data_IF_839178982892
#
_entry.id   IF_839178982892
#
_cell.length_a   1.000
_cell.length_b   1.000
_cell.length_c   1.000
_cell.angle_alpha   90.00
_cell.angle_beta   90.00
_cell.angle_gamma   90.00
#
_symmetry.space_group_name_H-M   'P 1'
#
loop_
_entity.id
_entity.type
_entity.pdbx_description
1 polymer ?
#
# COMPACT_ATOMS: atom_id res chain seq x y z
N UNK A 1 -7.93 -28.56 -63.19
CA UNK A 1 -7.14 -28.54 -61.70
C UNK A 1 -8.20 -27.87 -60.19
N UNK A 2 -8.98 -28.22 -59.95
CA UNK A 2 -9.11 -27.95 -58.26
C UNK A 2 -9.60 -26.59 -58.04
N UNK A 3 -10.36 -26.27 -57.00
CA UNK A 3 -11.90 -26.91 -56.65
C UNK A 3 -12.65 -26.01 -55.75
N UNK A 4 -13.72 -25.94 -56.13
CA UNK A 4 -14.86 -24.98 -55.39
C UNK A 4 -14.55 -25.22 -53.85
N UNK A 5 -15.30 -23.86 -53.25
CA UNK A 5 -16.40 -24.74 -52.08
C UNK A 5 -17.85 -22.91 -51.98
N UNK A 6 -18.82 -23.87 -52.15
CA UNK A 6 -19.89 -23.10 -52.17
C UNK A 6 -19.82 -22.66 -50.39
N UNK A 7 -20.66 -21.46 -49.87
CA UNK A 7 -21.99 -21.79 -48.82
C UNK A 7 -23.16 -21.82 -48.95
N UNK A 8 -23.84 -22.31 -48.49
CA UNK A 8 -25.26 -21.77 -48.68
C UNK A 8 -26.17 -21.18 -47.60
N UNK A 9 -26.49 -20.63 -48.58
CA UNK A 9 -27.47 -19.38 -47.88
C UNK A 9 -28.74 -21.05 -47.30
N UNK A 10 -28.94 -20.86 -46.00
CA UNK A 10 -30.10 -21.39 -45.29
C UNK A 10 -31.74 -20.29 -44.90
N UNK A 11 -32.21 -20.39 -45.93
CA UNK A 11 -33.06 -19.75 -45.37
C UNK A 11 -34.27 -20.34 -44.85
N UNK A 12 -34.34 -19.90 -43.55
CA UNK A 12 -35.46 -20.54 -42.32
C UNK A 12 -36.43 -19.57 -42.48
N UNK A 13 -37.72 -20.10 -42.79
CA UNK A 13 -39.11 -19.38 -42.91
C UNK A 13 -39.66 -19.71 -41.56
N UNK A 14 -39.42 -18.64 -40.80
CA UNK A 14 -40.76 -18.74 -39.54
C UNK A 14 -41.83 -18.33 -39.84
N UNK A 15 -42.48 -19.38 -39.86
CA UNK A 15 -44.09 -19.21 -39.67
C UNK A 15 -44.86 -18.29 -38.51
N UNK A 16 -45.23 -17.65 -38.57
CA UNK A 16 -46.03 -16.70 -37.62
C UNK A 16 -47.58 -17.32 -37.14
N UNK A 17 -47.50 -17.37 -36.37
CA UNK A 17 -49.01 -18.20 -35.64
C UNK A 17 -49.38 -16.54 -34.79
N UNK A 18 -50.27 -16.18 -35.74
CA UNK A 18 -51.27 -15.30 -35.11
C UNK A 18 -52.15 -16.07 -33.75
N UNK A 19 -51.99 -15.26 -32.92
CA UNK A 19 -52.64 -15.66 -31.50
C UNK A 19 -53.15 -13.76 -31.36
N UNK A 20 -54.61 -13.76 -31.55
CA UNK A 20 -55.52 -13.07 -31.38
C UNK A 20 -56.49 -12.83 -29.99
N UNK A 21 -55.75 -12.43 -29.04
CA UNK A 21 -56.31 -12.35 -27.32
C UNK A 21 -56.22 -10.70 -27.42
N UNK A 22 -57.52 -10.06 -26.95
CA UNK A 22 -57.34 -8.74 -26.35
C UNK A 22 -57.35 -8.68 -24.96
N UNK A 23 -56.33 -7.95 -24.48
CA UNK A 23 -56.39 -7.20 -23.66
C UNK A 23 -55.41 -5.99 -23.26
N UNK A 24 -55.80 -4.58 -23.44
CA UNK A 24 -55.21 -3.18 -23.31
C UNK A 24 -54.15 -2.80 -23.98
N UNK A 25 -53.48 -2.10 -24.42
CA UNK A 25 -52.70 -1.79 -24.99
C UNK A 25 -51.68 -0.97 -24.14
N UNK A 26 -50.57 -1.68 -24.31
CA UNK A 26 -49.17 -1.57 -23.70
C UNK A 26 -48.52 -1.64 -25.33
N UNK A 27 -48.64 -0.36 -25.87
CA UNK A 27 -48.29 -0.68 -27.78
C UNK A 27 -47.18 0.01 -27.51
N UNK A 28 -45.78 -0.82 -26.78
CA UNK A 28 -44.92 -0.17 -27.06
C UNK A 28 -43.74 -1.56 -27.56
N UNK A 29 -43.22 -2.02 -28.77
CA UNK A 29 -42.43 -2.88 -28.96
C UNK A 29 -41.43 -3.31 -27.81
N UNK A 30 -40.87 -4.41 -27.01
CA UNK A 30 -39.77 -4.95 -26.51
C UNK A 30 -39.15 -5.49 -27.49
N UNK A 31 -37.37 -4.18 -27.18
CA UNK A 31 -36.56 -4.70 -27.80
C UNK A 31 -35.27 -5.25 -26.70
N UNK A 32 -35.06 -6.56 -27.30
CA UNK A 32 -34.14 -7.63 -26.92
C UNK A 32 -32.94 -6.53 -26.88
N UNK A 33 -32.03 -6.27 -26.08
CA UNK A 33 -30.88 -6.16 -26.33
C UNK A 33 -30.17 -7.43 -26.82
N UNK A 34 -29.78 -7.54 -27.73
CA UNK A 34 -29.03 -9.01 -28.19
C UNK A 34 -27.29 -8.58 -28.65
N UNK A 35 -26.32 -9.25 -28.23
CA UNK A 35 -24.87 -9.02 -28.86
C UNK A 35 -24.77 -8.99 -30.02
N UNK A 36 -25.71 -9.02 -31.02
CA UNK A 36 -25.72 -8.15 -32.11
C UNK A 36 -26.27 -6.98 -32.36
N UNK A 37 -26.91 -6.11 -31.70
CA UNK A 37 -27.74 -4.99 -32.05
C UNK A 37 -27.32 -4.22 -31.04
N UNK A 38 -27.32 -4.16 -29.52
CA UNK A 38 -26.85 -2.53 -28.87
C UNK A 38 -25.44 -2.47 -28.95
N UNK A 39 -25.33 -1.31 -29.57
CA UNK A 39 -23.36 -0.66 -29.19
C UNK A 39 -23.31 0.10 -28.11
N UNK A 40 -22.75 -0.51 -27.32
CA UNK A 40 -22.24 0.60 -26.14
C UNK A 40 -20.74 1.30 -26.45
N UNK A 41 -20.78 2.75 -26.39
CA UNK A 41 -19.99 3.50 -26.96
C UNK A 41 -19.31 4.26 -25.70
N UNK A 42 -18.38 3.60 -25.12
CA UNK A 42 -17.56 3.77 -23.86
C UNK A 42 -16.71 4.79 -24.16
N UNK A 43 -16.88 5.99 -23.31
CA UNK A 43 -15.31 6.74 -23.37
C UNK A 43 -14.35 6.47 -22.96
N UNK A 44 -13.21 7.56 -23.16
CA UNK A 44 -12.24 7.14 -22.35
C UNK A 44 -11.61 7.25 -20.89
N UNK A 45 -11.18 6.41 -20.36
CA UNK A 45 -10.77 6.56 -18.96
C UNK A 45 -10.20 7.39 -18.40
N UNK A 46 -11.22 8.12 -17.68
CA UNK A 46 -10.79 9.01 -16.55
C UNK A 46 -9.24 9.22 -16.13
N UNK A 47 -8.05 9.23 -16.47
CA UNK A 47 -7.66 9.04 -16.05
C UNK A 47 -6.86 10.23 -14.85
N UNK A 48 -6.45 10.61 -13.87
CA UNK A 48 -6.20 11.57 -13.10
C UNK A 48 -5.43 12.05 -13.61
N UNK A 49 -5.55 13.23 -14.23
CA UNK A 49 -4.49 14.35 -15.16
C UNK A 49 -4.77 15.38 -14.39
N UNK A 50 -3.60 16.15 -14.42
CA UNK A 50 -2.89 17.18 -13.45
C UNK A 50 -3.88 18.34 -13.13
N UNK A 51 -3.94 18.14 -11.47
CA UNK A 51 -3.86 19.39 -10.76
C UNK A 51 -3.65 19.49 -9.68
N UNK A 52 -2.84 18.91 -9.14
CA UNK A 52 -1.99 19.05 -8.05
C UNK A 52 -2.44 18.61 -6.25
N UNK A 53 -1.40 17.92 -5.70
CA UNK A 53 -0.07 17.70 -5.40
C UNK A 53 0.19 16.02 -5.05
N UNK A 54 1.47 15.61 -5.77
CA UNK A 54 2.07 14.15 -5.77
C UNK A 54 3.53 14.82 -5.54
N UNK A 55 4.62 14.39 -4.94
CA UNK A 55 5.93 13.59 -5.37
C UNK A 55 6.09 12.90 -4.06
N UNK A 56 7.47 11.70 -4.36
CA UNK A 56 8.48 11.89 -4.79
C UNK A 56 8.94 10.46 -5.59
N UNK A 57 9.29 10.35 -6.79
CA UNK A 57 9.24 11.34 -8.15
C UNK A 57 8.75 10.92 -9.03
N UNK A 58 7.77 11.17 -9.76
CA UNK A 58 6.59 10.93 -10.66
C UNK A 58 7.20 10.83 -12.16
N UNK A 59 6.38 9.72 -13.18
CA UNK A 59 4.98 9.97 -13.36
C UNK A 59 3.73 8.34 -12.81
N UNK A 60 3.01 8.12 -12.47
CA UNK A 60 2.58 7.36 -12.05
C UNK A 60 0.67 7.99 -12.28
N UNK A 61 0.13 7.64 -13.60
CA UNK A 61 -0.75 8.20 -13.91
C UNK A 61 -2.25 7.06 -13.00
N UNK A 62 -1.93 6.40 -12.42
CA UNK A 62 -2.50 5.18 -12.26
C UNK A 62 -2.69 4.74 -13.74
N UNK A 63 -3.97 4.12 -13.36
CA UNK A 63 -4.92 3.55 -14.87
C UNK A 63 -4.87 4.47 -15.45
N UNK A 64 -4.47 4.57 -16.96
CA UNK A 64 -4.76 6.03 -17.89
C UNK A 64 -5.46 5.40 -19.36
N UNK A 65 -5.95 4.26 -19.18
CA UNK A 65 -6.05 3.50 -20.42
C UNK A 65 -7.27 2.33 -19.90
N UNK A 66 -8.40 2.03 -20.76
CA UNK A 66 -9.07 0.67 -20.34
C UNK A 66 -7.89 -0.48 -21.50
N UNK A 67 -8.33 -1.83 -20.89
CA UNK A 67 -7.04 -2.76 -20.84
C UNK A 67 -8.15 -4.52 -20.85
N UNK A 68 -8.06 -5.04 -21.58
CA UNK A 68 -8.61 -6.12 -21.81
C UNK A 68 -8.87 -7.13 -20.29
N UNK A 69 -10.17 -7.17 -20.52
CA UNK A 69 -10.52 -7.62 -19.02
C UNK A 69 -11.38 -6.72 -17.91
N UNK A 70 -11.41 -5.35 -18.27
CA UNK A 70 -11.95 -4.43 -17.69
C UNK A 70 -13.43 -4.91 -17.53
N UNK A 71 -14.21 -4.71 -16.09
CA UNK A 71 -15.65 -4.72 -15.78
C UNK A 71 -16.23 -3.65 -15.57
N UNK A 72 -17.00 -3.01 -16.26
CA UNK A 72 -18.11 -1.98 -16.63
C UNK A 72 -19.36 -2.58 -15.41
N UNK A 73 -20.14 -2.31 -14.35
CA UNK A 73 -21.50 -2.68 -14.22
C UNK A 73 -22.40 -1.67 -14.81
N UNK A 74 -23.30 -2.21 -15.27
CA UNK A 74 -24.33 -1.42 -15.55
C UNK A 74 -25.82 -1.56 -14.92
N UNK A 75 -26.32 -0.81 -14.13
CA UNK A 75 -27.76 -0.89 -14.14
C UNK A 75 -28.82 -0.04 -15.03
N UNK A 76 -29.54 -0.63 -15.20
CA UNK A 76 -31.20 -0.29 -16.11
C UNK A 76 -32.27 -0.27 -15.29
N UNK A 77 -32.57 1.15 -15.01
CA UNK A 77 -33.99 1.46 -14.22
C UNK A 77 -34.88 2.11 -15.42
N UNK A 78 -35.88 1.22 -15.53
CA UNK A 78 -37.43 1.30 -16.40
C UNK A 78 -38.29 0.85 -14.91
N UNK A 79 -39.45 2.16 -15.64
CA UNK A 79 -40.35 2.28 -14.75
C UNK A 79 -41.72 0.94 -14.73
N UNK A 80 -41.45 0.50 -16.05
CA UNK A 80 -42.29 -0.44 -16.48
C UNK A 80 -41.70 -1.90 -16.27
N UNK A 81 -40.50 -2.08 -16.75
CA UNK A 81 -39.61 -3.76 -16.56
C UNK A 81 -38.90 -3.52 -15.07
N UNK A 82 -38.99 -2.74 -14.91
CA UNK A 82 -38.25 -2.45 -13.24
C UNK A 82 -36.75 -2.53 -13.44
N UNK A 83 -36.15 -2.78 -12.70
CA UNK A 83 -34.02 -2.84 -12.86
C UNK A 83 -33.65 -3.92 -13.25
N UNK A 84 -32.50 -3.77 -14.36
CA UNK A 84 -32.22 -5.05 -14.90
C UNK A 84 -30.48 -4.68 -14.83
N UNK A 85 -29.74 -5.48 -14.84
CA UNK A 85 -28.18 -5.30 -14.81
C UNK A 85 -27.57 -5.84 -15.02
N UNK A 86 -26.31 -5.45 -15.97
CA UNK A 86 -25.26 -6.33 -16.62
C UNK A 86 -24.02 -6.29 -16.33
N UNK A 87 -23.03 -6.74 -16.86
CA UNK A 87 -21.30 -6.79 -16.93
C UNK A 87 -21.10 -6.02 -18.73
N UNK A 88 -20.29 -5.30 -18.81
CA UNK A 88 -20.21 -5.19 -19.64
C UNK A 88 -18.27 -5.52 -19.75
N UNK A 89 -17.87 -6.21 -20.37
CA UNK A 89 -16.26 -6.54 -20.42
C UNK A 89 -15.50 -5.94 -21.48
N UNK A 90 -14.46 -5.74 -21.36
CA UNK A 90 -13.56 -4.80 -22.40
C UNK A 90 -12.85 -6.34 -22.94
N UNK A 91 -12.78 -6.59 -24.22
CA UNK A 91 -12.15 -6.91 -25.00
C UNK A 91 -11.20 -6.65 -26.22
N UNK A 92 -10.10 -7.33 -26.95
CA UNK A 92 -9.36 -6.89 -27.98
C UNK A 92 -10.29 -6.13 -29.43
N UNK A 93 -11.54 -6.84 -29.40
CA UNK A 93 -12.40 -6.36 -30.24
C UNK A 93 -13.56 -4.85 -30.27
N UNK A 94 -13.55 -5.10 -28.59
CA UNK A 94 -14.17 -3.60 -27.85
C UNK A 94 -14.84 -4.11 -26.43
N UNK A 95 -16.12 -3.49 -26.59
CA UNK A 95 -16.71 -3.78 -25.15
C UNK A 95 -17.57 -4.72 -25.51
N UNK A 96 -17.96 -5.87 -24.87
CA UNK A 96 -19.11 -7.02 -24.94
C UNK A 96 -19.87 -6.57 -23.87
N UNK A 97 -20.92 -7.17 -23.73
CA UNK A 97 -22.05 -7.32 -22.66
C UNK A 97 -21.82 -9.03 -22.28
N UNK A 98 -21.62 -9.29 -21.56
CA UNK A 98 -21.62 -10.75 -20.77
C UNK A 98 -23.04 -11.31 -19.98
N UNK A 99 -23.83 -10.53 -19.59
CA UNK A 99 -25.28 -10.73 -19.38
C UNK A 99 -26.24 -10.56 -19.84
N UNK A 100 -26.60 -11.70 -21.06
CA UNK A 100 -27.86 -11.40 -21.99
C UNK A 100 -28.58 -12.31 -21.95
N UNK A 101 -30.00 -11.76 -21.49
CA UNK A 101 -30.35 -10.20 -22.44
C UNK A 101 -31.01 -8.87 -21.67
N UNK A 102 -30.52 -7.95 -21.72
CA UNK A 102 -31.37 -6.81 -21.16
C UNK A 102 -32.45 -6.05 -22.12
N UNK A 103 -33.73 -6.25 -21.71
CA UNK A 103 -34.77 -5.95 -22.28
C UNK A 103 -34.83 -3.96 -22.06
N UNK A 104 -35.51 -3.71 -23.14
CA UNK A 104 -35.74 -2.26 -23.33
C UNK A 104 -37.36 -2.03 -24.53
N UNK A 105 -37.73 -0.98 -24.01
CA UNK A 105 -38.82 -0.54 -25.03
C UNK A 105 -39.06 0.53 -25.94
N UNK A 106 -39.61 0.54 -26.78
CA UNK A 106 -39.20 1.48 -27.84
C UNK A 106 -39.62 3.00 -27.40
N UNK A 107 -41.06 2.99 -26.42
CA UNK A 107 -41.76 3.89 -25.68
C UNK A 107 -41.47 4.66 -24.48
N UNK A 108 -39.88 3.81 -24.08
CA UNK A 108 -39.37 4.31 -22.40
C UNK A 108 -37.77 4.23 -22.68
N UNK A 109 -37.47 5.57 -22.69
CA UNK A 109 -35.82 5.42 -22.77
C UNK A 109 -35.52 5.09 -20.95
N UNK A 110 -35.02 3.53 -20.76
CA UNK A 110 -34.44 3.06 -19.13
C UNK A 110 -32.86 4.71 -18.79
N UNK A 111 -33.12 5.05 -17.96
CA UNK A 111 -31.91 5.44 -17.09
C UNK A 111 -31.10 4.46 -16.52
N UNK A 112 -29.88 4.77 -17.16
CA UNK A 112 -28.96 3.62 -17.19
C UNK A 112 -27.70 4.18 -16.17
N UNK A 113 -27.04 3.90 -15.18
CA UNK A 113 -26.14 4.26 -14.98
C UNK A 113 -24.71 3.26 -14.75
N UNK A 114 -23.29 3.15 -15.39
CA UNK A 114 -22.27 3.12 -15.20
C UNK A 114 -21.72 2.76 -14.40
N UNK A 115 -20.95 2.25 -13.76
CA UNK A 115 -19.89 2.00 -12.30
C UNK A 115 -18.72 1.22 -13.37
N UNK A 116 -17.46 1.78 -12.59
CA UNK A 116 -16.21 1.27 -12.90
C UNK A 116 -15.69 1.06 -11.41
N UNK A 117 -15.81 -0.30 -11.04
CA UNK A 117 -15.48 -0.50 -9.53
C UNK A 117 -14.92 -2.32 -9.50
N UNK A 118 -13.47 -2.36 -10.14
CA UNK A 118 -12.48 -3.28 -10.11
C UNK A 118 -13.26 -4.80 -9.10
N UNK A 119 -13.32 -3.94 -7.66
CA UNK A 119 -13.35 -4.79 -6.48
C UNK A 119 -14.76 -4.72 -6.57
N UNK A 120 -15.99 -4.80 -7.52
CA UNK A 120 -17.02 -5.17 -7.19
C UNK A 120 -17.85 -5.87 -8.39
N UNK A 121 -18.72 -6.60 -7.92
CA UNK A 121 -19.58 -7.79 -8.82
C UNK A 121 -20.82 -7.12 -8.74
N UNK A 122 -21.82 -7.84 -9.58
CA UNK A 122 -23.33 -8.44 -9.39
C UNK A 122 -22.99 -9.56 -8.81
N UNK A 123 -23.47 -9.81 -7.53
CA UNK A 123 -24.10 -11.12 -6.73
C UNK A 123 -25.44 -11.17 -6.42
N UNK A 124 -25.80 -12.07 -7.45
CA UNK A 124 -27.90 -12.22 -7.27
C UNK A 124 -28.47 -10.95 -7.20
N UNK A 125 -27.93 -10.42 -8.28
CA UNK A 125 -28.50 -8.67 -8.63
C UNK A 125 -28.65 -8.28 -7.20
N UNK A 126 -27.30 -7.83 -6.55
CA UNK A 126 -26.89 -6.99 -5.38
C UNK A 126 -25.38 -6.65 -5.63
N UNK A 127 -24.86 -5.51 -6.16
CA UNK A 127 -23.93 -4.86 -5.90
C UNK A 127 -23.01 -5.08 -4.94
N UNK A 128 -21.96 -6.15 -4.95
CA UNK A 128 -21.40 -6.93 -3.81
C UNK A 128 -19.80 -6.90 -4.13
N UNK A 129 -19.04 -6.55 -3.18
CA UNK A 129 -17.53 -6.74 -3.16
C UNK A 129 -17.00 -8.64 -4.05
N UNK A 130 -16.26 -8.61 -4.83
CA UNK A 130 -15.33 -9.91 -5.27
C UNK A 130 -14.84 -10.22 -3.82
N UNK A 131 -14.54 -11.56 -3.98
CA UNK A 131 -14.14 -11.84 -2.55
C UNK A 131 -12.86 -11.86 -2.14
N UNK A 132 -12.42 -11.59 -1.29
CA UNK A 132 -10.90 -11.13 -0.92
C UNK A 132 -10.81 -9.41 -0.93
N UNK A 133 -11.42 -8.89 -1.76
CA UNK A 133 -11.68 -7.23 -1.82
C UNK A 133 -11.83 -6.62 -0.43
N UNK A 134 -11.64 -5.11 -0.47
CA UNK A 134 -12.34 -4.44 0.99
C UNK A 134 -12.44 -3.24 -0.02
N UNK A 135 -13.17 -2.57 1.02
CA UNK A 135 -13.45 -0.83 0.30
C UNK A 135 -12.28 -0.07 0.97
N UNK A 136 -12.48 1.18 -0.35
CA UNK A 136 -11.73 1.97 -0.49
C UNK A 136 -9.78 1.24 -0.88
N UNK A 137 -9.78 -0.16 -1.35
CA UNK A 137 -8.36 -0.46 -2.14
C UNK A 137 -9.00 -0.93 -3.95
N UNK A 138 -9.72 0.04 -4.34
CA UNK A 138 -9.57 -0.24 -5.79
C UNK A 138 -11.02 1.03 -5.98
N UNK A 139 -10.60 1.74 -7.29
CA UNK A 139 -11.13 2.83 -7.90
C UNK A 139 -13.47 2.60 -7.96
N UNK A 140 -13.91 3.62 -7.88
CA UNK A 140 -15.47 3.50 -7.64
C UNK A 140 -15.48 4.90 -8.53
N UNK A 141 -16.31 4.80 -9.74
CA UNK A 141 -15.82 5.62 -10.61
C UNK A 141 -17.79 5.57 -11.21
N UNK A 142 -19.14 6.20 -10.83
CA UNK A 142 -20.00 5.82 -11.58
C UNK A 142 -20.29 7.10 -12.33
N UNK A 143 -20.86 7.09 -13.64
CA UNK A 143 -21.37 7.68 -14.27
C UNK A 143 -22.96 7.63 -14.89
N UNK A 144 -23.86 8.49 -15.03
CA UNK A 144 -25.07 8.17 -16.10
C UNK A 144 -25.04 8.24 -17.14
N UNK A 145 -25.30 7.00 -18.05
CA UNK A 145 -25.06 7.18 -19.93
C UNK A 145 -26.61 7.91 -20.36
N UNK A 146 -25.86 8.04 -21.22
CA UNK A 146 -26.58 9.13 -22.44
C UNK A 146 -27.24 7.84 -23.31
N UNK A 147 -28.67 7.61 -23.01
CA UNK A 147 -29.60 6.74 -24.11
C UNK A 147 -30.35 7.31 -25.41
N UNK A 148 -29.02 7.54 -26.45
CA UNK A 148 -29.79 8.14 -27.38
C UNK A 148 -30.79 7.50 -28.19
N UNK A 149 -30.37 5.69 -28.13
CA UNK A 149 -31.81 4.61 -28.76
C UNK A 149 -31.48 3.42 -27.88
N UNK A 150 -32.29 2.51 -28.12
CA UNK A 150 -31.79 1.32 -27.98
C UNK A 150 -31.16 0.31 -28.61
N UNK A 151 -30.52 0.82 -29.53
CA UNK A 151 -29.41 0.83 -30.08
C UNK A 151 -28.09 1.10 -29.64
N UNK A 152 -28.01 2.13 -29.36
CA UNK A 152 -26.57 3.22 -29.13
C UNK A 152 -26.88 3.66 -27.41
N UNK A 153 -26.07 3.39 -26.67
CA UNK A 153 -26.04 3.59 -25.37
C UNK A 153 -24.03 4.36 -24.77
N UNK A 154 -24.66 6.01 -24.94
CA UNK A 154 -23.04 6.36 -24.67
C UNK A 154 -22.54 6.28 -22.91
N UNK A 155 -21.73 5.80 -22.29
CA UNK A 155 -21.07 5.39 -21.20
C UNK A 155 -19.69 6.67 -21.12
N UNK A 156 -19.99 7.94 -20.70
CA UNK A 156 -19.08 8.82 -20.81
C UNK A 156 -18.07 9.25 -19.57
N UNK A 157 -17.39 7.91 -19.53
CA UNK A 157 -15.87 8.02 -18.59
C UNK A 157 -15.59 9.04 -18.50
N UNK A 158 -15.10 9.86 -19.93
CA UNK A 158 -14.42 10.41 -20.18
C UNK A 158 -14.54 11.97 -19.52
N UNK A 159 -16.08 12.35 -19.06
CA UNK A 159 -16.22 13.06 -18.43
C UNK A 159 -16.46 12.91 -16.72
N UNK A 160 -16.24 11.60 -16.15
CA UNK A 160 -16.48 11.44 -15.23
C UNK A 160 -15.80 12.23 -13.91
N UNK A 161 -16.05 13.04 -12.54
CA UNK A 161 -15.79 13.20 -12.15
C UNK A 161 -15.58 12.56 -10.44
N UNK A 162 -14.08 12.25 -9.72
CA UNK A 162 -14.56 11.49 -8.57
C UNK A 162 -14.71 12.22 -7.13
N UNK A 163 -15.38 11.72 -6.75
CA UNK A 163 -15.98 12.60 -5.02
C UNK A 163 -15.05 12.22 -3.89
N UNK A 164 -13.83 11.40 -4.46
CA UNK A 164 -12.82 10.57 -3.48
C UNK A 164 -11.31 11.39 -3.98
N UNK A 165 -10.19 11.10 -2.90
CA UNK A 165 -8.75 10.85 -3.62
C UNK A 165 -8.44 9.84 -3.54
N UNK A 166 -7.18 9.73 -4.40
CA UNK A 166 -5.97 8.51 -4.01
C UNK A 166 -4.70 8.66 -3.17
N UNK A 167 -4.67 8.01 -2.40
CA UNK A 167 -3.04 7.50 -2.16
C UNK A 167 -2.22 6.67 -2.63
N UNK A 168 -1.50 7.04 -3.04
CA UNK A 168 -0.07 6.43 -3.75
C UNK A 168 0.26 5.73 -2.48
N UNK A 169 0.61 4.38 -1.98
CA UNK A 169 1.94 3.78 -1.43
C UNK A 169 3.31 3.35 -2.33
N UNK A 170 4.10 4.06 -2.35
CA UNK A 170 5.47 3.11 -2.77
C UNK A 170 5.79 2.64 -1.92
N UNK A 171 6.25 1.43 -2.20
CA UNK A 171 6.90 0.24 -1.15
C UNK A 171 8.03 -0.69 -2.14
N UNK A 172 8.06 -1.80 -1.39
CA UNK A 172 8.43 -2.69 -1.66
C UNK A 172 7.94 -3.85 -3.19
N UNK A 173 8.50 -4.11 -4.11
CA UNK A 173 7.47 -4.76 -5.20
C UNK A 173 6.92 -6.45 -4.97
N UNK A 174 5.88 -6.52 -5.13
CA UNK A 174 5.16 -8.00 -4.99
C UNK A 174 5.46 -8.35 -3.87
N UNK A 175 5.52 -7.53 -2.73
CA UNK A 175 5.53 -7.98 -1.07
C UNK A 175 4.23 -7.60 -0.58
N UNK A 176 3.78 -8.18 0.57
CA UNK A 176 2.67 -7.65 1.19
C UNK A 176 2.77 -7.40 2.36
N UNK A 177 2.69 -5.84 2.43
CA UNK A 177 2.47 -4.49 3.99
C UNK A 177 1.30 -4.72 4.51
N UNK A 178 1.40 -3.93 5.30
CA UNK A 178 0.35 -3.43 6.74
C UNK A 178 0.38 -2.03 6.54
N UNK A 179 -1.43 -1.84 6.09
CA UNK A 179 -1.25 -0.52 5.63
C UNK A 179 -2.55 -0.04 7.04
N UNK A 180 -1.60 0.99 8.24
CA UNK A 180 -2.96 1.07 8.86
C UNK A 180 -3.29 2.61 8.86
N UNK A 181 -4.25 3.03 8.74
CA UNK A 181 -5.13 4.19 8.76
C UNK A 181 -5.81 3.97 9.66
N UNK A 182 -6.35 5.81 10.38
CA UNK A 182 -6.78 6.10 11.67
C UNK A 182 -7.96 7.02 10.71
N UNK A 183 -9.15 7.07 10.73
CA UNK A 183 -10.05 8.33 10.70
C UNK A 183 -10.15 8.25 8.94
N UNK A 184 -9.49 7.25 8.11
CA UNK A 184 -10.03 7.41 6.95
C UNK A 184 -11.38 6.75 6.12
N UNK A 185 -12.03 7.52 5.28
CA UNK A 185 -13.26 6.83 4.70
C UNK A 185 -12.76 6.34 3.37
N UNK A 186 -13.14 5.19 3.51
CA UNK A 186 -13.21 4.81 2.13
C UNK A 186 -14.17 4.53 1.29
N UNK A 187 -13.56 5.19 -0.42
CA UNK A 187 -15.17 5.13 -1.10
C UNK A 187 -15.85 4.04 -1.72
N UNK A 188 -17.36 4.76 -1.17
CA UNK A 188 -18.25 3.54 -0.97
C UNK A 188 -18.29 3.09 -0.12
N UNK A 189 -17.73 3.58 1.28
CA UNK A 189 -17.62 3.11 2.39
C UNK A 189 -18.21 3.90 3.43
N UNK A 190 -18.04 3.57 4.70
CA UNK A 190 -18.09 4.80 6.12
C UNK A 190 -16.85 4.84 6.91
N UNK A 191 -16.58 5.72 7.41
CA UNK A 191 -15.60 6.33 8.07
C UNK A 191 -15.49 5.57 9.24
N UNK A 192 -14.01 4.90 9.32
CA UNK A 192 -13.77 3.95 10.35
C UNK A 192 -12.58 4.77 10.75
N UNK A 193 -12.65 4.53 12.41
CA UNK A 193 -11.37 5.15 13.33
C UNK A 193 -9.98 4.71 13.27
N UNK A 194 -9.93 3.55 13.20
CA UNK A 194 -8.65 3.01 12.70
C UNK A 194 -9.08 1.67 12.43
N UNK A 195 -8.24 1.15 10.95
CA UNK A 195 -8.34 -0.16 10.52
C UNK A 195 -6.72 -0.50 9.98
N UNK A 196 -6.41 -1.79 9.95
CA UNK A 196 -5.45 -2.22 9.53
C UNK A 196 -5.53 -3.35 7.74
N UNK A 197 -5.11 -2.86 7.01
CA UNK A 197 -5.31 -3.73 5.61
C UNK A 197 -4.19 -4.53 5.64
N UNK A 198 -4.06 -5.72 4.89
CA UNK A 198 -2.89 -6.45 4.04
C UNK A 198 -3.24 -6.53 2.97
N UNK A 199 -2.52 -5.55 2.49
CA UNK A 199 -2.10 -5.19 1.08
C UNK A 199 -0.98 -6.02 0.32
N UNK A 200 -0.89 -6.47 -1.02
CA UNK A 200 -0.23 -6.65 -1.45
C UNK A 200 0.55 -5.79 -3.19
N UNK A 201 1.26 -5.38 -2.83
CA UNK A 201 2.01 -4.58 -3.76
C UNK A 201 1.76 -4.89 -5.15
N UNK A 202 2.05 -4.06 -6.36
CA UNK A 202 2.17 -4.37 -7.58
C UNK A 202 3.33 -4.45 -7.81
N UNK A 203 3.24 -5.11 -9.42
CA UNK A 203 5.05 -5.02 -9.72
C UNK A 203 5.57 -3.62 -9.86
N UNK A 204 5.45 -2.59 -9.80
CA UNK A 204 5.99 -1.18 -9.65
C UNK A 204 5.89 -0.66 -8.16
N UNK A 205 5.99 -2.04 -6.79
CA UNK A 205 6.31 -1.59 -5.39
C UNK A 205 4.85 -0.74 -5.08
N UNK A 206 3.72 -0.23 -6.13
CA UNK A 206 2.89 0.30 -5.15
C UNK A 206 1.48 -0.05 -4.85
N UNK A 207 1.04 0.19 -3.67
CA UNK A 207 -0.35 0.18 -3.13
C UNK A 207 -1.20 1.44 -3.05
N UNK A 208 -2.29 1.06 -3.54
CA UNK A 208 -3.55 2.34 -3.77
C UNK A 208 -5.05 2.06 -2.56
N UNK A 209 -4.55 3.52 -1.74
CA UNK A 209 -6.47 3.45 -1.40
C UNK A 209 -6.97 4.32 -1.95
N UNK A 210 -8.53 4.53 -2.20
CA UNK A 210 -9.21 5.24 -2.47
C UNK A 210 -10.24 5.73 -2.09
N UNK A 211 -10.47 7.32 -1.63
CA UNK A 211 -11.37 7.59 -0.31
C UNK A 211 -10.50 8.98 -0.08
N UNK A 212 -11.33 9.06 1.57
CA UNK A 212 -10.98 10.70 2.07
C UNK A 212 -10.24 10.50 2.85
N UNK A 213 -9.14 11.74 3.80
CA UNK A 213 -8.44 11.54 4.42
C UNK A 213 -9.02 13.06 5.35
N UNK A 214 -9.70 12.53 6.86
CA UNK A 214 -9.71 14.46 6.99
C UNK A 214 -8.90 14.95 8.02
N UNK A 215 -8.68 15.80 8.94
CA UNK A 215 -7.53 16.31 9.41
C UNK A 215 -7.38 15.75 10.45
N UNK A 216 -6.05 15.68 11.02
CA UNK A 216 -5.57 14.75 11.42
C UNK A 216 -5.87 12.52 11.43
N UNK A 217 -5.88 12.37 10.51
CA UNK A 217 -6.07 11.54 9.79
C UNK A 217 -4.38 10.91 9.68
N UNK A 218 -4.53 9.44 9.95
CA UNK A 218 -3.32 9.00 9.74
C UNK A 218 -3.01 7.98 8.78
N UNK A 219 -1.83 7.90 8.39
CA UNK A 219 -1.85 6.02 7.68
C UNK A 219 -0.09 6.26 7.94
N UNK A 220 -0.47 4.63 8.62
CA UNK A 220 1.18 4.05 8.78
C UNK A 220 1.25 2.56 7.84
N UNK A 221 2.68 2.92 7.28
CA UNK A 221 2.99 1.54 6.65
C UNK A 221 4.03 0.75 7.63
N UNK A 222 4.18 -0.54 7.28
CA UNK A 222 4.38 -1.53 7.80
C UNK A 222 4.83 -2.54 6.97
N UNK A 223 6.34 -3.24 7.04
CA UNK A 223 7.02 -3.98 6.66
C UNK A 223 7.00 -5.53 7.68
N UNK A 224 6.69 -6.46 7.91
CA UNK A 224 6.82 -8.02 8.94
C UNK A 224 6.40 -7.16 9.98
N UNK A 225 5.38 -6.20 10.22
CA UNK A 225 5.51 -5.54 11.73
C UNK A 225 6.72 -4.22 11.94
N UNK A 226 7.27 -4.31 11.57
CA UNK A 226 8.65 -2.58 11.58
C UNK A 226 7.96 -1.48 10.52
N UNK A 227 7.85 -0.39 11.33
CA UNK A 227 7.58 0.31 10.47
C UNK A 227 8.59 1.09 9.32
N UNK A 228 7.64 1.26 8.12
CA UNK A 228 8.73 2.19 7.08
C UNK A 228 8.81 3.40 6.63
N UNK A 229 7.34 4.06 7.19
CA UNK A 229 6.66 5.30 6.91
C UNK A 229 5.57 5.51 7.73
N UNK A 230 5.18 6.97 8.22
CA UNK A 230 4.16 7.62 8.66
C UNK A 230 3.69 8.80 8.37
N UNK A 231 2.42 8.94 7.56
CA UNK A 231 2.35 10.41 7.56
C UNK A 231 0.84 10.66 8.19
N UNK A 232 0.93 12.04 9.04
CA UNK A 232 -0.24 12.91 9.44
C UNK A 232 -0.82 13.94 8.32
N UNK A 233 -2.41 13.76 8.17
CA UNK A 233 -3.03 14.57 7.18
C UNK A 233 -3.33 16.46 8.26
N UNK A 234 -2.48 16.88 7.77
CA UNK A 234 -2.92 18.43 8.08
C UNK A 234 -4.48 18.66 8.12
N UNK A 235 -4.79 18.67 7.02
CA UNK A 235 -6.46 19.18 6.20
C UNK A 235 -6.68 18.17 5.47
N UNK A 236 -8.21 17.97 5.25
CA UNK A 236 -8.44 17.08 4.15
C UNK A 236 -8.21 16.94 3.08
N UNK A 237 -8.02 15.56 2.34
CA UNK A 237 -8.11 15.54 0.97
C UNK A 237 -8.70 15.89 0.09
N UNK A 238 -8.42 16.39 -1.35
CA UNK A 238 -9.34 17.07 -2.18
C UNK A 238 -9.61 16.11 -3.26
N UNK A 239 -11.32 15.69 -3.27
CA UNK A 239 -11.88 14.79 -4.70
C UNK A 239 -10.68 14.71 -5.80
N UNK A 240 -10.57 14.47 -6.59
CA UNK A 240 -10.25 13.66 -7.90
C UNK A 240 -8.44 14.48 -7.61
N UNK A 241 -7.41 14.16 -6.62
CA UNK A 241 -6.45 14.73 -6.59
C UNK A 241 -5.99 13.49 -6.18
N UNK A 242 -4.74 12.92 -6.31
CA UNK A 242 -3.73 11.67 -5.93
C UNK A 242 -2.80 12.40 -5.19
N UNK A 243 -2.83 11.75 -4.15
CA UNK A 243 -1.66 12.04 -3.04
C UNK A 243 -0.44 11.04 -3.16
N UNK A 244 1.08 10.94 -2.81
CA UNK A 244 2.01 10.04 -2.48
C UNK A 244 2.57 9.97 -1.28
N UNK A 245 2.68 8.26 -0.86
CA UNK A 245 3.92 8.45 0.46
C UNK A 245 4.86 7.43 0.08
N UNK A 246 5.84 7.82 0.08
CA UNK A 246 7.05 7.58 -0.15
C UNK A 246 7.57 5.60 1.20
N UNK A 247 7.35 4.59 1.35
CA UNK A 247 7.62 3.74 2.08
C UNK A 247 8.41 2.57 1.29
N UNK A 248 9.37 2.79 0.15
CA UNK A 248 10.01 2.21 0.13
C UNK A 248 11.53 1.99 0.36
N UNK A 249 11.87 0.86 -0.17
CA UNK A 249 13.34 0.24 0.32
C UNK A 249 14.42 -0.05 -0.10
N UNK A 250 15.78 0.32 0.19
CA UNK A 250 16.62 -0.07 -0.57
C UNK A 250 16.96 -1.64 -0.05
N UNK A 251 16.94 -2.75 -1.07
CA UNK A 251 17.43 -4.06 -0.83
C UNK A 251 18.81 -4.60 -1.34
N UNK A 252 19.39 -4.77 -0.40
CA UNK A 252 21.07 -5.14 -1.01
C UNK A 252 20.86 -6.36 -1.93
N UNK A 253 20.05 -7.30 -1.78
CA UNK A 253 20.02 -8.10 -3.20
C UNK A 253 19.60 -7.48 -4.39
N UNK A 254 18.98 -6.63 -4.63
CA UNK A 254 18.23 -5.46 -5.67
C UNK A 254 18.71 -4.19 -5.87
N UNK A 255 19.89 -3.86 -5.30
CA UNK A 255 20.60 -2.49 -6.27
C UNK A 255 22.00 -2.70 -6.06
N UNK A 256 22.77 -2.29 -7.16
CA UNK A 256 23.36 -2.40 -8.06
C UNK A 256 25.11 -1.83 -6.84
N UNK A 257 24.14 -1.08 -6.16
CA UNK A 257 25.17 -0.33 -4.92
C UNK A 257 24.12 0.25 -3.87
N UNK A 258 24.45 -0.12 -2.49
CA UNK A 258 23.58 0.37 -1.84
C UNK A 258 24.03 2.01 -1.16
N UNK A 259 25.33 2.20 -1.28
CA UNK A 259 25.69 3.54 -1.05
C UNK A 259 25.17 4.55 -1.60
N UNK A 260 25.02 4.74 -3.36
CA UNK A 260 24.76 5.24 -4.15
C UNK A 260 23.30 5.72 -5.05
N UNK A 261 22.57 4.47 -4.04
CA UNK A 261 21.15 4.42 -3.99
C UNK A 261 20.40 5.15 -2.78
N UNK A 262 21.14 5.25 -1.18
CA UNK A 262 21.13 6.02 -0.20
C UNK A 262 21.39 7.69 -0.62
N UNK A 263 22.51 7.87 -1.00
CA UNK A 263 23.00 8.97 -1.61
C UNK A 263 22.15 9.58 -2.06
N UNK A 264 21.34 9.12 -2.86
CA UNK A 264 20.30 9.41 -4.27
C UNK A 264 18.95 9.78 -3.33
N UNK A 265 19.07 9.17 -2.57
CA UNK A 265 17.69 9.41 -1.02
C UNK A 265 17.64 10.83 -0.65
N UNK A 266 19.31 11.40 0.02
CA UNK A 266 20.30 12.03 0.56
C UNK A 266 19.53 13.27 -0.09
N UNK A 267 20.04 13.36 -2.01
CA UNK A 267 19.76 14.14 -2.50
C UNK A 267 18.91 14.63 -2.68
N UNK A 268 17.12 14.08 -2.37
CA UNK A 268 15.90 13.82 -2.59
C UNK A 268 15.71 14.80 -1.33
N UNK A 269 16.39 15.16 -0.49
CA UNK A 269 16.08 15.46 0.65
C UNK A 269 15.52 14.26 1.77
N UNK A 270 15.42 13.19 1.48
CA UNK A 270 15.05 12.41 2.71
C UNK A 270 15.72 11.60 3.56
N UNK A 271 14.76 11.84 4.86
CA UNK A 271 15.37 11.43 5.98
C UNK A 271 15.33 10.20 6.66
N UNK A 272 13.86 9.81 5.88
CA UNK A 272 14.05 8.04 6.33
C UNK A 272 14.24 7.51 5.28
N UNK A 273 15.22 6.41 6.08
CA UNK A 273 16.19 5.20 4.91
C UNK A 273 15.36 4.03 5.57
N UNK A 274 15.13 3.43 4.60
CA UNK A 274 14.64 2.13 4.96
C UNK A 274 15.56 1.08 4.22
N UNK A 275 16.24 0.11 4.78
CA UNK A 275 17.06 -1.05 3.98
C UNK A 275 16.65 -2.16 4.83
N UNK A 276 16.75 -3.44 3.52
CA UNK A 276 16.62 -4.53 3.72
C UNK A 276 17.58 -5.51 3.37
N UNK A 277 19.13 -5.86 4.34
CA UNK A 277 20.37 -6.49 4.18
C UNK A 277 19.77 -7.82 4.29
N UNK A 278 21.56 -9.18 3.82
CA UNK A 278 21.29 -10.14 4.01
C UNK A 278 21.39 -10.17 5.59
N UNK A 279 21.29 -11.59 5.78
CA UNK A 279 21.30 -12.16 7.37
C UNK A 279 23.21 -11.79 7.82
N UNK A 280 23.90 -11.92 6.81
CA UNK A 280 25.59 -11.62 6.54
C UNK A 280 26.06 -10.82 5.79
N UNK A 281 25.35 -9.64 6.09
CA UNK A 281 26.03 -8.26 5.78
C UNK A 281 27.23 -7.82 6.21
N UNK A 282 28.47 -7.92 5.52
CA UNK A 282 29.56 -7.73 5.97
C UNK A 282 30.18 -6.14 6.28
N UNK A 283 31.19 -5.98 7.08
CA UNK A 283 31.97 -4.84 6.87
C UNK A 283 32.05 -3.94 5.83
N UNK A 284 31.65 -4.14 4.45
CA UNK A 284 31.90 -3.21 3.26
C UNK A 284 30.29 -3.07 2.31
N UNK A 285 29.17 -3.76 3.17
CA UNK A 285 27.63 -3.34 3.17
C UNK A 285 27.96 -1.60 3.58
N UNK A 286 28.25 -1.93 5.24
CA UNK A 286 28.43 -0.98 6.25
C UNK A 286 28.98 0.19 6.20
N UNK A 287 30.18 -0.04 5.54
CA UNK A 287 31.23 1.10 4.44
C UNK A 287 30.61 2.04 3.68
N UNK A 288 30.11 0.98 2.48
CA UNK A 288 28.81 1.30 1.67
C UNK A 288 27.95 2.66 2.29
N UNK A 289 26.78 1.50 3.56
CA UNK A 289 25.81 2.50 4.20
C UNK A 289 26.63 3.71 4.78
N UNK A 290 27.74 3.95 5.19
CA UNK A 290 28.14 5.07 5.66
C UNK A 290 28.27 5.84 4.52
N UNK A 291 28.93 5.90 3.38
CA UNK A 291 29.38 6.30 1.95
C UNK A 291 28.44 7.38 1.45
N UNK A 292 26.84 6.14 1.61
CA UNK A 292 25.88 6.97 1.24
C UNK A 292 24.94 8.00 1.90
N UNK A 293 25.42 8.07 3.53
CA UNK A 293 24.90 8.88 4.23
C UNK A 293 25.62 10.16 4.61
N UNK A 294 26.67 10.39 4.06
CA UNK A 294 27.81 11.23 4.40
C UNK A 294 27.66 12.82 4.44
N UNK A 295 26.74 12.98 3.37
CA UNK A 295 26.38 14.11 2.96
C UNK A 295 24.71 14.88 3.46
N UNK A 296 24.95 13.89 4.31
CA UNK A 296 23.35 14.03 5.48
C UNK A 296 23.63 14.96 6.73
N UNK A 297 22.73 15.74 6.71
CA UNK A 297 22.95 16.69 8.20
C UNK A 297 22.62 16.06 9.52
N UNK A 298 23.25 16.57 10.16
CA UNK A 298 23.67 15.97 11.76
C UNK A 298 22.36 15.24 12.74
N UNK A 299 21.99 14.54 12.74
CA UNK A 299 20.97 14.28 13.47
C UNK A 299 19.71 14.38 12.70
N UNK A 300 19.56 14.31 11.26
CA UNK A 300 18.31 14.63 10.82
C UNK A 300 18.08 13.09 10.24
N UNK A 301 18.67 12.18 9.93
CA UNK A 301 18.22 10.68 9.41
C UNK A 301 17.80 9.97 10.22
N UNK A 302 17.03 9.08 9.93
CA UNK A 302 15.89 7.85 10.16
C UNK A 302 16.43 6.59 9.63
N UNK A 303 16.80 6.11 10.54
CA UNK A 303 17.54 4.84 9.22
C UNK A 303 16.84 3.33 10.28
N UNK A 304 16.44 2.72 9.22
CA UNK A 304 15.75 0.93 9.28
C UNK A 304 16.06 0.62 8.97
N UNK A 305 17.22 -0.55 9.38
CA UNK A 305 17.34 -1.91 9.17
C UNK A 305 17.47 -3.13 9.11
N UNK A 306 16.43 -3.92 8.38
CA UNK A 306 15.47 -5.26 8.42
C UNK A 306 16.62 -6.41 7.83
N UNK A 307 16.55 -7.89 8.16
CA UNK A 307 17.17 -8.79 7.82
C UNK A 307 18.20 -9.18 7.94
N UNK A 308 19.34 -7.93 8.30
CA UNK A 308 20.88 -8.50 9.48
C UNK A 308 20.32 -9.12 10.85
N UNK A 309 21.62 -10.10 11.14
CA UNK A 309 21.02 -10.62 12.38
C UNK A 309 22.06 -10.12 13.38
N UNK A 310 23.55 -9.97 12.64
CA UNK A 310 24.25 -9.01 13.29
C UNK A 310 25.20 -7.99 12.90
N UNK A 311 25.19 -6.95 13.85
CA UNK A 311 26.12 -5.90 13.48
C UNK A 311 27.23 -5.77 13.92
N UNK A 312 28.15 -5.89 13.30
CA UNK A 312 29.84 -5.65 13.11
C UNK A 312 30.34 -4.67 14.32
N UNK A 313 31.27 -4.57 14.89
CA UNK A 313 32.07 -4.13 15.53
C UNK A 313 32.13 -2.33 14.74
N UNK A 314 32.31 -1.45 15.83
CA UNK A 314 32.04 -0.21 14.80
C UNK A 314 30.91 0.44 13.73
N UNK A 315 30.53 -0.73 13.50
CA UNK A 315 29.15 -0.47 11.93
C UNK A 315 28.71 0.92 11.75
N UNK A 316 28.25 1.55 12.88
CA UNK A 316 27.82 2.72 13.03
C UNK A 316 28.63 3.69 13.43
N UNK A 317 29.62 3.53 14.18
CA UNK A 317 30.66 4.65 14.28
C UNK A 317 30.69 5.59 13.63
N UNK A 318 30.65 7.01 14.73
CA UNK A 318 31.00 8.59 13.91
C UNK A 318 29.36 8.60 13.40
N UNK A 319 28.15 7.65 12.96
CA UNK A 319 27.17 8.02 11.87
C UNK A 319 26.39 9.49 13.10
N UNK A 320 27.36 10.99 12.77
CA UNK A 320 26.24 11.99 13.64
C UNK A 320 24.87 12.45 12.75
N UNK A 321 24.64 11.82 11.24
CA UNK A 321 23.82 12.35 10.99
C UNK A 321 22.62 11.11 11.40
N UNK A 322 22.40 10.33 12.59
CA UNK A 322 21.98 9.14 13.15
C UNK A 322 20.73 9.88 13.82
N UNK A 323 19.65 10.46 13.74
CA UNK A 323 18.52 10.73 14.65
C UNK A 323 17.93 9.76 15.40
N UNK A 324 17.63 8.04 14.67
CA UNK A 324 17.08 7.03 15.22
C UNK A 324 17.81 6.29 14.29
N UNK A 325 17.63 4.71 15.07
CA UNK A 325 17.74 3.47 14.62
C UNK A 325 16.92 2.73 14.73
N UNK A 326 16.50 1.44 13.70
CA UNK A 326 15.56 1.05 14.02
C UNK A 326 16.15 -0.47 13.63
N UNK A 327 16.35 -1.46 13.97
CA UNK A 327 17.00 -2.62 13.93
C UNK A 327 16.44 -4.16 14.62
N UNK A 328 15.13 -4.36 14.11
CA UNK A 328 14.09 -5.51 14.36
C UNK A 328 14.67 -6.53 14.65
N UNK A 329 15.28 -7.29 13.41
CA UNK A 329 15.39 -8.71 13.41
C UNK A 329 17.39 -8.86 14.02
N UNK A 330 18.21 -7.98 14.47
CA UNK A 330 19.09 -7.90 15.13
C UNK A 330 19.39 -8.93 16.26
N UNK A 331 20.54 -9.42 16.65
CA UNK A 331 20.41 -10.72 17.57
C UNK A 331 21.76 -10.08 17.96
N UNK A 332 22.78 -9.80 17.39
CA UNK A 332 24.24 -10.02 18.57
C UNK A 332 24.62 -8.40 17.74
N UNK A 333 25.11 -7.56 18.59
CA UNK A 333 25.78 -6.32 18.53
C UNK A 333 27.10 -6.50 18.82
N UNK A 334 28.25 -5.79 17.81
CA UNK A 334 29.93 -5.78 18.62
C UNK A 334 29.89 -4.54 19.04
N UNK A 335 31.32 -4.80 19.41
CA UNK A 335 31.92 -3.30 20.37
C UNK A 335 31.75 -1.92 19.38
N UNK A 336 31.51 -0.78 20.19
CA UNK A 336 31.62 0.05 19.42
C UNK A 336 30.58 0.49 18.23
N UNK A 337 29.44 -0.31 18.41
CA UNK A 337 28.51 -0.19 17.86
C UNK A 337 27.89 0.55 16.65
N UNK A 338 27.69 1.77 17.65
CA UNK A 338 27.04 2.92 17.59
C UNK A 338 27.71 4.08 18.26
N UNK A 339 29.23 3.73 18.13
CA UNK A 339 30.06 4.72 18.98
C UNK A 339 30.15 6.17 18.48
N UNK A 340 30.01 7.26 18.98
CA UNK A 340 29.84 8.58 18.81
C UNK A 340 28.66 9.27 18.20
N UNK A 341 27.62 8.24 17.92
CA UNK A 341 26.33 8.97 17.43
C UNK A 341 26.22 9.77 18.09
N UNK A 342 26.63 11.53 18.47
CA UNK A 342 26.18 12.38 19.09
C UNK A 342 24.80 12.61 19.14
N UNK A 343 23.75 12.83 18.29
CA UNK A 343 22.81 13.28 17.94
C UNK A 343 21.70 12.02 18.08
N UNK A 344 21.75 10.86 18.46
CA UNK A 344 20.62 9.49 18.33
C UNK A 344 19.97 10.13 19.96
N UNK A 345 18.42 10.31 19.40
CA UNK A 345 17.13 10.33 20.15
C UNK A 345 16.67 8.72 20.36
N UNK A 346 16.62 7.75 19.88
CA UNK A 346 16.11 6.67 19.97
C UNK A 346 16.54 5.33 19.26
N UNK A 347 16.51 4.26 19.57
CA UNK A 347 16.78 3.16 19.45
C UNK A 347 16.03 2.43 19.57
N UNK A 348 15.57 1.26 18.37
CA UNK A 348 14.76 0.33 18.72
C UNK A 348 15.66 -1.11 18.34
N UNK A 349 15.27 -2.38 19.12
CA UNK A 349 16.46 -3.17 19.11
C UNK A 349 15.62 -4.48 19.08
N UNK A 350 15.73 -5.80 18.22
CA UNK A 350 15.29 -7.15 17.85
C UNK A 350 15.46 -7.73 19.30
N UNK A 351 15.37 -8.88 19.56
CA UNK A 351 15.75 -10.17 20.61
C UNK A 351 16.68 -9.92 20.66
N UNK A 352 17.63 -9.52 21.06
CA UNK A 352 19.41 -9.64 21.81
C UNK A 352 19.60 -10.79 22.45
N UNK A 353 20.82 -12.01 21.93
CA UNK A 353 21.51 -12.83 22.28
C UNK A 353 22.69 -12.81 22.58
N UNK A 354 23.36 -11.67 21.96
CA UNK A 354 24.30 -11.21 22.33
C UNK A 354 25.27 -9.76 21.95
N UNK A 355 25.66 -9.21 23.08
CA UNK A 355 26.51 -8.04 22.68
C UNK A 355 27.73 -7.63 23.13
N UNK A 356 28.52 -7.46 22.91
CA UNK A 356 30.30 -7.06 23.34
C UNK A 356 30.08 -5.78 23.88
N UNK A 357 31.18 -5.65 24.39
CA UNK A 357 31.50 -4.21 25.48
C UNK A 357 30.75 -4.40 26.71
N UNK A 358 30.93 -3.30 27.66
CA UNK A 358 30.41 -2.88 28.17
C UNK A 358 30.60 -0.95 28.51
N UNK A 359 29.76 -0.31 29.36
CA UNK A 359 30.08 0.95 29.54
C UNK A 359 31.18 1.51 29.68
N UNK A 360 32.59 0.88 30.32
CA UNK A 360 33.79 1.32 30.52
C UNK A 360 34.83 1.02 29.98
N UNK A 361 34.36 -0.25 28.90
CA UNK A 361 35.27 -0.96 27.66
C UNK A 361 34.78 -1.07 26.48
N UNK A 362 34.77 -0.50 25.36
CA UNK A 362 34.18 -1.29 23.94
C UNK A 362 32.58 -0.95 24.10
N UNK A 363 31.78 -0.31 24.67
CA UNK A 363 30.66 0.04 24.95
C UNK A 363 29.91 0.37 23.71
N UNK A 364 28.72 0.21 23.01
CA UNK A 364 27.95 0.35 22.23
C UNK A 364 27.24 1.43 21.70
N UNK A 365 27.45 2.31 23.07
CA UNK A 365 27.04 3.49 22.95
C UNK A 365 27.97 4.25 23.30
N UNK A 366 28.96 4.15 23.53
CA UNK A 366 30.06 4.94 23.65
C UNK A 366 30.16 6.22 23.08
N UNK A 367 30.15 7.46 24.09
CA UNK A 367 29.95 8.89 23.05
C UNK A 367 28.30 9.36 22.93
N UNK A 368 27.70 8.48 23.63
CA UNK A 368 26.11 8.88 22.58
C UNK A 368 24.98 9.28 24.14
N UNK A 369 25.74 9.31 25.60
CA UNK A 369 24.86 9.76 26.68
C UNK A 369 23.24 9.25 26.79
N UNK A 370 23.24 7.73 26.57
CA UNK A 370 22.00 7.69 26.68
C UNK A 370 20.94 7.96 27.49
N UNK A 371 21.53 8.40 28.61
CA UNK A 371 20.33 8.71 29.89
C UNK A 371 19.84 9.89 29.75
N UNK A 372 20.18 10.99 29.14
CA UNK A 372 19.83 12.10 28.91
C UNK A 372 18.80 12.52 27.14
N UNK A 373 19.06 11.47 26.45
CA UNK A 373 18.83 11.68 24.63
C UNK A 373 17.88 10.50 24.50
N UNK A 374 18.16 9.30 24.67
CA UNK A 374 18.13 7.69 23.49
C UNK A 374 17.02 7.55 24.71
N UNK A 375 15.79 7.44 24.00
CA UNK A 375 14.85 6.77 23.97
C UNK A 375 14.67 5.13 23.32
N UNK A 376 14.81 4.10 24.40
CA UNK A 376 15.43 2.96 24.08
C UNK A 376 13.52 2.13 23.60
N UNK A 377 14.14 0.98 22.56
CA UNK A 377 12.64 0.22 22.37
C UNK A 377 13.24 -1.33 22.71
N UNK A 378 12.75 -2.11 23.23
CA UNK A 378 13.37 -3.38 23.10
C UNK A 378 12.26 -4.28 22.98
N UNK A 379 12.47 -5.17 22.43
CA UNK A 379 11.58 -6.37 21.40
C UNK A 379 10.65 -6.82 22.99
N UNK A 380 9.45 -7.08 23.12
CA UNK A 380 8.69 -8.09 24.11
C UNK A 380 9.37 -8.64 24.59
N UNK A 381 10.13 -9.72 24.35
CA UNK A 381 10.52 -11.04 24.04
C UNK A 381 12.10 -10.67 24.86
N UNK A 382 12.55 -9.40 25.04
CA UNK A 382 13.79 -9.79 25.45
C UNK A 382 13.88 -10.00 27.06
N UNK A 383 15.28 -10.86 27.03
CA UNK A 383 15.45 -10.99 28.20
C UNK A 383 16.65 -10.36 29.47
N UNK A 384 16.71 -10.25 30.60
CA UNK A 384 17.40 -9.27 31.46
C UNK A 384 19.12 -10.10 30.57
N UNK A 385 19.85 -8.92 30.72
CA UNK A 385 21.27 -9.73 29.86
C UNK A 385 22.14 -9.16 30.90
N UNK A 386 23.29 -10.64 31.43
CA UNK A 386 23.87 -10.46 31.74
C UNK A 386 25.31 -10.52 31.27
N UNK A 387 26.16 -9.31 32.06
CA UNK A 387 27.36 -8.92 30.93
C UNK A 387 28.30 -9.81 32.35
N UNK A 388 29.58 -10.55 31.45
CA UNK A 388 30.64 -11.21 32.30
C UNK A 388 31.61 -11.19 31.19
N UNK A 389 32.92 -11.07 31.67
CA UNK A 389 34.27 -11.19 30.97
C UNK A 389 33.93 -12.53 30.16
N UNK A 390 34.93 -12.60 29.24
CA UNK A 390 34.73 -13.76 28.53
C UNK A 390 36.46 -14.30 28.17
N UNK A 391 36.81 -15.64 27.88
CA UNK A 391 38.20 -16.01 27.60
C UNK A 391 38.99 -15.39 26.95
N UNK A 392 38.80 -14.78 25.84
CA UNK A 392 39.66 -14.00 25.53
C UNK A 392 39.73 -12.47 25.70
N UNK A 393 39.26 -12.01 26.90
CA UNK A 393 39.44 -11.03 27.88
C UNK A 393 38.68 -9.34 27.30
N UNK A 394 37.34 -10.08 26.14
CA UNK A 394 36.72 -9.21 25.68
C UNK A 394 34.96 -9.07 27.12
N UNK A 395 34.58 -8.48 26.82
CA UNK A 395 33.08 -8.36 28.09
C UNK A 395 32.55 -8.70 26.78
N UNK A 396 31.31 -9.81 27.30
CA UNK A 396 29.82 -9.64 26.45
C UNK A 396 28.37 -10.04 27.41
N UNK A 397 27.78 -9.88 26.83
CA UNK A 397 26.26 -9.73 27.35
C UNK A 397 25.25 -10.38 26.86
N UNK A 398 25.13 -11.89 27.64
CA UNK A 398 24.31 -12.58 27.09
C UNK A 398 22.87 -12.87 28.24
N UNK A 399 21.26 -13.39 27.37
CA UNK A 399 20.10 -13.09 28.32
C UNK A 399 20.16 -14.13 29.02
N UNK A 400 19.29 -13.83 30.40
CA UNK A 400 19.25 -14.52 31.62
C UNK A 400 17.90 -15.18 31.30
N UNK A 401 17.41 -16.32 31.70
CA UNK A 401 16.12 -15.98 32.54
C UNK A 401 14.52 -15.49 32.40
N UNK A 402 15.13 -14.68 33.06
CA UNK A 402 14.23 -13.65 33.56
C UNK A 402 13.96 -12.79 32.42
N UNK A 403 12.11 -12.14 32.09
CA UNK A 403 12.10 -11.27 31.42
C UNK A 403 12.17 -9.85 31.45
N UNK A 404 13.04 -8.82 30.39
CA UNK A 404 13.37 -7.75 31.03
C UNK A 404 12.03 -6.94 31.10
N UNK A 405 10.66 -7.02 30.61
CA UNK A 405 9.06 -6.15 30.67
C UNK A 405 9.30 -6.20 32.27
N UNK A 406 8.96 -5.37 32.81
CA UNK A 406 8.44 -5.38 33.92
C UNK A 406 9.70 -5.67 35.38
N UNK A 407 10.43 -5.89 35.03
CA UNK A 407 11.65 -6.45 35.72
C UNK A 407 12.37 -4.66 36.92
N UNK A 408 13.31 -5.31 37.61
CA UNK A 408 13.87 -4.15 38.25
C UNK A 408 14.10 -3.61 37.27
N UNK A 409 15.04 -3.42 36.38
CA UNK A 409 16.43 -2.88 35.29
C UNK A 409 14.85 -1.76 34.62
N UNK A 410 13.86 -2.52 33.38
CA UNK A 410 12.99 -1.90 32.98
C UNK A 410 12.30 -0.50 34.00
N UNK A 411 12.04 -0.76 35.27
CA UNK A 411 11.87 0.18 35.67
C UNK A 411 12.54 1.29 36.42
N UNK A 412 13.81 0.76 36.48
CA UNK A 412 14.80 1.73 36.39
C UNK A 412 15.32 2.44 35.30
N UNK A 413 15.17 2.25 34.10
CA UNK A 413 15.55 2.59 32.92
C UNK A 413 17.34 2.04 32.60
N UNK A 414 17.45 0.96 33.31
CA UNK A 414 18.71 0.21 32.91
C UNK A 414 18.81 -1.00 31.89
N UNK A 415 20.05 -0.45 31.16
CA UNK A 415 19.87 -2.23 29.75
C UNK A 415 21.79 -1.98 29.69
N UNK A 416 22.14 -3.25 30.20
CA UNK A 416 23.69 -3.19 29.56
C UNK A 416 24.72 -2.32 30.50
N UNK A 417 24.10 -1.89 31.44
CA UNK A 417 25.23 -1.31 32.47
C UNK A 417 24.77 0.45 31.95
N UNK A 418 23.87 0.56 31.26
CA UNK A 418 23.63 1.95 30.73
C UNK A 418 22.15 2.88 31.52
N UNK A 419 22.35 3.64 31.71
CA UNK A 419 21.15 4.48 32.27
C UNK A 419 20.71 5.27 31.05
N UNK A 420 19.11 4.95 30.62
CA UNK A 420 18.44 5.54 29.68
C UNK A 420 17.41 6.75 29.94
N UNK A 421 17.42 7.57 29.00
CA UNK A 421 16.15 8.49 29.52
C UNK A 421 14.67 8.23 28.88
N UNK A 422 14.52 7.14 28.39
CA UNK A 422 13.23 5.95 28.66
C UNK A 422 13.44 4.64 28.05
N UNK A 423 12.60 3.53 28.42
CA UNK A 423 13.14 2.30 28.00
C UNK A 423 11.50 1.80 27.84
N UNK A 424 11.03 1.72 26.57
CA UNK A 424 9.75 0.90 26.54
C UNK A 424 9.93 -0.43 25.89
N UNK A 425 9.25 -1.75 26.76
CA UNK A 425 9.36 -2.93 26.75
C UNK A 425 7.91 -3.28 26.76
N UNK A 426 7.27 -4.24 25.69
CA UNK A 426 5.95 -4.78 25.78
C UNK A 426 4.78 -3.60 25.97
N UNK A 427 4.11 -3.03 26.31
CA UNK A 427 2.97 -2.44 26.59
C UNK A 427 3.67 -1.00 27.50
N UNK A 428 4.79 -1.50 28.46
CA UNK A 428 4.93 -0.32 29.54
C UNK A 428 5.52 0.46 28.53
N UNK A 429 6.08 1.29 29.60
CA UNK A 429 7.62 2.56 29.46
C UNK A 429 8.40 3.09 30.65
N UNK A 430 9.08 3.62 30.84
CA UNK A 430 9.29 3.98 32.08
C UNK A 430 10.63 5.02 31.27
N UNK A 431 10.11 6.37 32.04
CA UNK A 431 10.71 7.59 31.45
C UNK A 431 11.61 7.71 32.38
#
# INVERSE_FOLDING_TARGET
>A
MIMRKFFQYVLMTVTAMMVTSCASDMDGALVKTDKSRTQFVVGDFPAFRDSQTRTVGTEDGGKTSWVDGDEILLSFTSKILGEQRATLTKTSSGWEIKDSPIYMREDEAPAVKALYAPNYEWKDNTLSLKDGTVEGTGEYIEVDCDVHSADEIIVPFNNATRNYSRLRIATIKNEPITVGTEYFTPVAGSREDSKEYSLTSDNNGNVFLYGSFVKNSTVTIKYNGTYLANHAFTGTTENGKSYALDATVISENSTDDIGTAIANKIADDKTNINLILTSEADENVFENIQYGLMEASNGTINLTVMGCKKIPSSAFKHFTMLKSITLPDVEEIGEYAFANCSWLQKVVLGNLKKVYGNKYYGGIFDGCDPKYYIDLVLSNDQKVMRGKEIEDGRYCWTPDMENYNNSMYHKSQKFLDYDFKSIKCGYQTYP
#
